data_IF_970053370786
#
_entry.id   IF_970053370786
#
_cell.length_a   1.000
_cell.length_b   1.000
_cell.length_c   1.000
_cell.angle_alpha   90.00
_cell.angle_beta   90.00
_cell.angle_gamma   90.00
#
_symmetry.space_group_name_H-M   'P 1'
#
loop_
_entity.id
_entity.type
_entity.pdbx_description
1 polymer ?
#
# COMPACT_ATOMS: atom_id res chain seq x y z
N UNK A 1 11.60 -11.93 -6.32
CA UNK A 1 10.57 -12.15 -6.18
C UNK A 1 9.84 -11.44 -6.99
N UNK A 2 9.33 -11.79 -7.65
CA UNK A 2 7.93 -10.56 -8.66
C UNK A 2 6.91 -10.42 -8.47
N UNK A 3 6.64 -9.41 -8.75
CA UNK A 3 5.16 -8.73 -7.87
C UNK A 3 5.03 -7.70 -9.35
N UNK A 4 4.02 -7.50 -9.36
CA UNK A 4 2.96 -5.99 -9.60
C UNK A 4 2.32 -5.33 -8.83
N UNK A 5 2.11 -4.27 -8.81
CA UNK A 5 2.01 -2.95 -8.13
C UNK A 5 1.06 -2.48 -9.47
N UNK A 6 -0.45 -2.25 -8.83
CA UNK A 6 -1.50 -1.85 -9.56
C UNK A 6 -1.95 -0.91 -8.21
N UNK A 7 -1.88 0.70 -8.90
CA UNK A 7 -2.08 1.79 -8.27
C UNK A 7 -3.22 2.40 -8.95
N UNK A 8 -4.36 2.64 -7.62
CA UNK A 8 -4.75 3.76 -7.84
C UNK A 8 -6.38 3.47 -8.51
N UNK A 9 -7.00 2.15 -8.05
CA UNK A 9 -8.78 2.08 -8.21
C UNK A 9 -9.49 3.23 -7.35
N UNK A 10 -9.43 4.56 -7.88
CA UNK A 10 -10.66 5.84 -6.94
C UNK A 10 -11.63 5.18 -7.92
N UNK A 11 -12.97 5.46 -6.96
CA UNK A 11 -14.19 5.71 -7.42
C UNK A 11 -14.47 7.46 -8.10
N UNK A 12 -14.86 7.55 -8.89
CA UNK A 12 -15.49 9.19 -8.92
C UNK A 12 -15.89 9.68 -7.53
N UNK A 13 -15.21 10.75 -7.05
CA UNK A 13 -16.05 11.69 -5.69
C UNK A 13 -15.68 10.76 -4.72
N UNK A 14 -14.80 9.33 -4.31
CA UNK A 14 -14.15 8.92 -3.42
C UNK A 14 -13.12 9.68 -2.51
N UNK A 15 -13.03 9.55 -1.27
CA UNK A 15 -11.43 9.71 -0.66
C UNK A 15 -11.03 8.63 -0.12
N UNK A 16 -11.44 7.28 -0.77
CA UNK A 16 -10.59 6.09 -1.01
C UNK A 16 -10.07 5.67 -2.09
N UNK A 17 -8.67 5.08 -2.04
CA UNK A 17 -7.58 5.10 -3.02
C UNK A 17 -7.63 3.50 -2.32
N UNK A 18 -7.41 2.48 -3.56
CA UNK A 18 -7.44 0.98 -3.31
C UNK A 18 -6.01 1.07 -4.33
N UNK A 19 -5.51 0.26 -3.63
CA UNK A 19 -3.84 0.50 -4.06
C UNK A 19 -3.56 -1.58 -4.31
N UNK A 20 -2.93 -2.30 -4.85
CA UNK A 20 -2.84 -3.54 -5.23
C UNK A 20 -1.73 -4.11 -4.94
N UNK A 21 -0.77 -5.23 -4.32
CA UNK A 21 0.19 -5.28 -4.49
C UNK A 21 -0.03 -7.03 -5.02
N UNK A 22 0.67 -7.63 -5.85
CA UNK A 22 -0.12 -9.27 -6.28
C UNK A 22 1.45 -9.16 -6.10
N UNK A 23 1.68 -10.36 -5.44
CA UNK A 23 3.05 -11.24 -5.34
C UNK A 23 2.76 -13.02 -5.70
N UNK A 24 3.77 -13.90 -6.27
CA UNK A 24 3.48 -14.88 -6.87
C UNK A 24 2.51 -15.81 -5.97
N UNK A 25 3.03 -15.81 -4.28
CA UNK A 25 2.05 -16.45 -3.24
C UNK A 25 0.34 -15.36 -3.29
N UNK A 26 0.47 -14.32 -2.88
CA UNK A 26 -0.78 -13.95 -2.36
C UNK A 26 -0.65 -12.83 -2.91
N UNK A 27 -1.87 -11.96 -1.76
CA UNK A 27 -1.74 -10.27 -3.21
C UNK A 27 -2.15 -9.49 -1.47
N UNK A 28 -1.83 -8.14 -1.09
CA UNK A 28 -1.88 -7.21 -0.30
C UNK A 28 -2.62 -6.24 -0.86
N UNK A 29 -3.95 -5.91 -0.66
CA UNK A 29 -4.80 -4.69 -0.47
C UNK A 29 -4.35 -3.59 0.14
N UNK A 30 -4.11 -2.83 0.16
CA UNK A 30 -4.06 -1.35 0.71
C UNK A 30 -5.14 -0.65 0.38
N UNK A 31 -5.76 -0.04 1.53
CA UNK A 31 -6.89 1.23 1.13
C UNK A 31 -6.58 1.95 1.75
N UNK A 32 -6.06 3.35 1.60
CA UNK A 32 -5.79 4.93 1.59
C UNK A 32 -7.23 5.53 1.81
N UNK A 33 -7.20 6.43 2.76
CA UNK A 33 -8.34 7.38 3.32
C UNK A 33 -7.56 8.37 3.26
N UNK A 34 -8.11 9.37 2.41
CA UNK A 34 -7.60 10.69 2.18
C UNK A 34 -9.02 11.95 3.14
N UNK A 35 -8.86 12.93 3.21
CA UNK A 35 -9.31 13.74 3.74
C UNK A 35 -9.06 15.11 2.84
N UNK A 36 -9.80 15.96 3.01
CA UNK A 36 -9.80 17.18 1.83
C UNK A 36 -11.12 16.70 0.53
N UNK A 37 -10.93 17.76 -0.40
CA UNK A 37 -10.97 17.04 -1.98
C UNK A 37 -10.06 16.74 -2.51
N UNK A 38 -10.33 15.56 -3.32
CA UNK A 38 -9.06 14.33 -4.00
C UNK A 38 -8.51 15.35 -5.21
N UNK A 39 -8.97 16.32 -6.14
CA UNK A 39 -8.65 17.25 -7.28
C UNK A 39 -8.09 18.19 -6.53
N UNK A 40 -7.93 19.16 -4.94
CA UNK A 40 -7.67 19.83 -4.16
C UNK A 40 -6.89 19.57 -2.84
N UNK A 41 -5.59 19.48 -2.57
CA UNK A 41 -4.88 19.41 -1.52
C UNK A 41 -5.50 18.03 -0.64
N UNK A 42 -5.16 16.95 -1.39
CA UNK A 42 -5.58 15.67 -0.79
C UNK A 42 -4.49 15.25 0.56
N UNK A 43 -5.10 15.00 1.83
CA UNK A 43 -4.23 14.84 3.18
C UNK A 43 -4.68 13.50 3.38
N UNK A 44 -3.62 12.68 3.16
CA UNK A 44 -3.64 11.36 3.66
C UNK A 44 -3.94 10.71 5.10
N UNK A 45 -5.11 10.18 5.47
CA UNK A 45 -5.07 10.50 6.65
C UNK A 45 -5.14 8.84 7.78
N UNK A 46 -5.50 7.96 6.67
CA UNK A 46 -5.26 6.69 7.24
C UNK A 46 -4.96 5.64 5.82
N UNK A 47 -4.11 4.65 6.89
CA UNK A 47 -3.67 3.56 5.41
C UNK A 47 -4.26 2.15 6.53
N UNK A 48 -4.53 1.46 5.71
CA UNK A 48 -4.74 -0.03 5.95
C UNK A 48 -4.52 -0.92 5.50
N UNK A 49 -4.10 -2.05 5.24
CA UNK A 49 -3.85 -3.09 4.87
C UNK A 49 -4.40 -4.57 5.00
N UNK A 50 -4.61 -5.53 3.96
CA UNK A 50 -5.23 -6.67 3.91
C UNK A 50 -3.95 -7.85 3.49
N UNK A 51 -3.98 -8.90 3.79
CA UNK A 51 -3.52 -9.89 3.14
C UNK A 51 -4.66 -10.83 2.32
N UNK A 52 -4.29 -11.09 1.42
CA UNK A 52 -4.65 -12.78 0.70
C UNK A 52 -4.20 -13.55 0.60
N UNK A 53 -5.06 -14.69 -0.09
CA UNK A 53 -4.16 -15.90 -0.84
C UNK A 53 -4.51 -15.50 -2.38
N UNK A 54 -3.85 -16.21 -3.28
CA UNK A 54 -4.74 -15.83 -4.47
C UNK A 54 -5.80 -16.31 -4.95
N UNK A 55 -6.62 -16.92 -4.79
CA UNK A 55 -8.17 -17.50 -4.60
C UNK A 55 -8.78 -16.11 -3.75
N UNK A 56 -8.31 -14.94 -3.29
CA UNK A 56 -9.28 -14.09 -2.54
C UNK A 56 -9.23 -14.12 -1.46
N UNK A 57 -8.72 -14.94 -0.33
CA UNK A 57 -9.45 -15.65 0.53
C UNK A 57 -8.55 -14.62 1.74
N UNK A 58 -9.00 -14.14 2.79
CA UNK A 58 -8.62 -13.14 3.76
C UNK A 58 -7.73 -14.39 4.68
N UNK A 59 -6.84 -13.66 4.70
CA UNK A 59 -5.70 -13.97 5.27
C UNK A 59 -5.92 -13.41 7.42
N UNK A 60 -5.90 -14.17 8.49
CA UNK A 60 -5.94 -13.48 9.39
C UNK A 60 -4.56 -13.65 10.15
N UNK A 61 -4.11 -12.13 10.89
CA UNK A 61 -2.83 -11.39 11.47
C UNK A 61 -3.22 -12.51 12.83
N UNK A 62 -1.96 -12.64 12.95
CA UNK A 62 -1.74 -13.10 14.19
C UNK A 62 -2.55 -13.09 15.77
N UNK A 63 -3.04 -11.79 15.70
CA UNK A 63 -4.04 -11.58 16.24
C UNK A 63 -5.34 -11.95 16.62
N UNK A 64 -5.50 -12.37 15.48
CA UNK A 64 -6.98 -12.57 15.16
C UNK A 64 -7.52 -12.22 13.79
N UNK A 65 -7.17 -10.80 14.30
CA UNK A 65 -7.65 -9.16 13.32
C UNK A 65 -7.59 -9.87 11.55
N UNK A 66 -8.40 -8.91 10.85
CA UNK A 66 -8.22 -9.32 9.46
C UNK A 66 -7.34 -8.31 8.58
N UNK A 67 -7.28 -6.82 9.56
CA UNK A 67 -6.72 -5.99 8.71
C UNK A 67 -5.74 -4.86 9.38
N UNK A 68 -4.65 -4.66 9.20
CA UNK A 68 -3.18 -3.69 9.71
C UNK A 68 -3.62 -2.50 9.36
N UNK A 69 -3.54 -1.68 10.97
CA UNK A 69 -3.92 -0.54 9.96
C UNK A 69 -2.23 0.11 10.52
N UNK A 70 -1.58 0.97 9.71
CA UNK A 70 -0.69 2.09 9.47
C UNK A 70 -0.53 2.85 10.59
N UNK A 71 0.23 3.08 11.40
CA UNK A 71 0.08 4.31 12.59
C UNK A 71 1.80 4.92 12.52
N UNK A 72 1.78 5.94 13.17
CA UNK A 72 3.01 6.43 13.98
C UNK A 72 4.28 6.64 13.01
N UNK A 73 5.53 6.51 12.86
CA UNK A 73 6.00 6.45 12.51
C UNK A 73 6.80 5.59 10.98
N UNK A 74 5.65 4.28 10.95
CA UNK A 74 5.44 3.77 9.86
C UNK A 74 4.81 4.39 9.17
N UNK A 75 3.96 5.15 9.49
CA UNK A 75 2.59 5.90 8.44
C UNK A 75 3.52 7.31 8.45
N UNK A 76 4.60 7.52 8.67
CA UNK A 76 5.04 9.09 7.93
C UNK A 76 5.39 8.48 7.25
N UNK A 77 6.53 7.16 7.06
CA UNK A 77 7.58 6.16 6.20
C UNK A 77 6.50 6.38 4.78
N UNK A 78 5.42 5.34 5.54
CA UNK A 78 4.22 5.36 3.84
C UNK A 78 4.08 6.17 3.71
N UNK A 79 3.68 7.40 4.00
CA UNK A 79 3.80 8.83 3.34
C UNK A 79 4.59 9.33 2.61
N UNK A 80 5.81 9.02 2.58
CA UNK A 80 6.76 9.54 2.03
C UNK A 80 6.92 8.57 1.02
N UNK A 81 7.34 7.51 0.95
CA UNK A 81 7.29 6.22 -0.41
C UNK A 81 6.20 6.29 -0.90
N UNK A 82 4.74 6.41 -0.74
CA UNK A 82 3.76 6.51 -1.43
C UNK A 82 3.53 7.99 -2.01
N UNK A 83 4.48 8.81 -1.73
CA UNK A 83 4.72 10.47 -2.40
C UNK A 83 5.52 10.22 -3.76
N UNK A 84 6.94 9.23 -3.34
CA UNK A 84 7.30 9.36 -4.54
C UNK A 84 7.31 8.79 -5.64
N UNK A 85 6.08 7.61 -5.23
CA UNK A 85 5.38 6.78 -6.12
C UNK A 85 4.75 7.55 -6.90
N UNK A 86 3.51 8.53 -6.40
CA UNK A 86 2.53 8.89 -7.21
C UNK A 86 3.17 10.65 -7.79
N UNK A 87 4.77 10.64 -7.94
CA UNK A 87 5.46 11.76 -7.86
C UNK A 87 5.48 12.02 -9.54
N UNK A 88 5.92 13.28 -9.96
CA UNK A 88 5.89 13.78 -11.45
C UNK A 88 7.33 12.68 -12.16
N UNK A 89 8.39 12.95 -11.24
CA UNK A 89 9.57 12.58 -11.50
C UNK A 89 9.87 10.72 -11.98
N UNK A 90 8.40 10.08 -10.81
CA UNK A 90 8.66 8.59 -10.87
C UNK A 90 8.09 7.99 -12.49
N UNK A 91 6.83 8.97 -12.29
CA UNK A 91 5.94 9.10 -13.69
C UNK A 91 6.24 9.00 -14.95
N UNK A 92 7.00 10.30 -15.11
CA UNK A 92 7.79 10.45 -15.94
C UNK A 92 9.39 9.64 -16.49
N UNK A 93 10.15 8.71 -15.37
CA UNK A 93 10.93 8.03 -15.54
C UNK A 93 12.19 9.05 -14.81
N UNK A 94 11.94 9.76 -14.19
CA UNK A 94 13.28 11.18 -13.76
C UNK A 94 13.75 10.64 -12.29
N UNK A 95 13.40 9.72 -12.20
CA UNK A 95 14.30 8.97 -10.86
C UNK A 95 14.19 7.70 -11.44
N UNK A 96 15.24 6.81 -10.42
CA UNK A 96 15.23 5.14 -10.13
C UNK A 96 14.49 4.64 -9.70
N UNK A 97 12.87 4.10 -11.14
CA UNK A 97 11.89 3.92 -10.73
C UNK A 97 12.03 2.20 -9.73
N UNK A 98 12.91 1.54 -10.28
CA UNK A 98 13.21 0.39 -9.49
C UNK A 98 13.31 0.27 -8.09
N UNK A 99 14.63 0.92 -8.07
CA UNK A 99 14.60 1.48 -6.41
C UNK A 99 13.28 1.80 -5.63
N UNK A 100 12.90 3.00 -6.40
CA UNK A 100 11.81 3.32 -5.67
C UNK A 100 10.64 1.96 -5.32
N UNK A 101 10.23 1.73 -6.41
CA UNK A 101 9.33 0.24 -6.11
C UNK A 101 10.00 -0.63 -4.94
N UNK A 102 11.29 -0.80 -5.24
CA UNK A 102 11.86 -1.49 -3.79
C UNK A 102 11.63 -1.12 -2.51
N UNK A 103 11.85 0.06 -2.41
CA UNK A 103 12.11 0.89 -1.19
C UNK A 103 10.52 0.28 -1.02
N UNK A 104 9.42 0.67 -1.56
CA UNK A 104 8.07 0.55 -1.31
C UNK A 104 8.22 -0.78 -0.71
N UNK A 105 8.17 -1.95 -1.62
CA UNK A 105 7.63 -2.73 -1.63
C UNK A 105 8.25 -3.51 -0.12
N UNK A 106 9.81 -2.80 0.35
CA UNK A 106 10.54 -3.63 1.35
C UNK A 106 9.74 -3.62 2.38
N UNK A 107 9.72 -2.01 2.53
CA UNK A 107 8.55 -1.41 3.96
C UNK A 107 6.84 -2.13 3.71
N UNK A 108 6.16 -2.66 2.87
CA UNK A 108 5.43 -3.18 3.01
C UNK A 108 5.54 -4.73 3.20
N UNK A 109 6.97 -5.40 2.85
CA UNK A 109 6.92 -6.57 3.25
C UNK A 109 7.57 -6.93 4.50
N UNK A 110 7.84 -5.94 5.46
CA UNK A 110 8.48 -5.62 6.51
C UNK A 110 7.06 -5.51 7.47
N UNK A 111 6.12 -4.86 7.21
CA UNK A 111 4.87 -4.67 7.84
C UNK A 111 3.96 -5.83 7.88
N UNK A 112 4.30 -6.73 6.73
CA UNK A 112 3.49 -8.08 6.65
C UNK A 112 4.07 -9.09 7.43
N UNK A 113 5.13 -9.05 7.42
CA UNK A 113 6.19 -10.17 8.45
C UNK A 113 5.85 -10.15 9.95
N UNK A 114 5.67 -8.69 10.11
CA UNK A 114 5.55 -8.20 11.45
C UNK A 114 4.22 -8.56 11.81
N UNK A 115 3.36 -8.93 11.44
CA UNK A 115 1.64 -8.63 11.70
C UNK A 115 1.41 -9.96 10.77
N UNK A 116 1.66 -10.58 10.23
CA UNK A 116 1.07 -12.12 9.73
C UNK A 116 1.94 -13.48 10.49
N UNK A 117 1.95 -14.35 10.33
CA UNK A 117 2.42 -15.91 9.97
C UNK A 117 2.21 -16.43 8.70
N UNK A 118 3.19 -16.20 7.95
CA UNK A 118 3.73 -16.98 6.85
C UNK A 118 4.53 -18.23 7.14
N UNK A 119 3.20 -19.10 6.89
CA UNK A 119 3.71 -20.41 7.17
C UNK A 119 4.23 -20.60 6.16
#
# INVERSE_FOLDING_TARGET
MNYTLELNTQESGSNLVFNTIKFDAFKVNIIERYTGKMNFNPKLCEVIFKLRTLDDEIIKRRDGNLRVKIKDDNFDTYQQLSKVLNSYDYKNKLINRKEADQNYIHFMLSMIISNYELN
#
